data_IF_328473934285
#
_entry.id   IF_328473934285
#
_cell.length_a   1.000
_cell.length_b   1.000
_cell.length_c   1.000
_cell.angle_alpha   90.00
_cell.angle_beta   90.00
_cell.angle_gamma   90.00
#
_symmetry.space_group_name_H-M   'P 1'
#
loop_
_entity.id
_entity.type
_entity.pdbx_description
1 polymer ?
#
# COMPACT_ATOMS: atom_id res chain seq x y z
N UNK A 1 8.20 11.41 14.23
CA UNK A 1 8.32 9.96 13.93
C UNK A 1 9.61 9.51 14.10
N UNK A 2 10.51 8.46 14.53
CA UNK A 2 11.43 8.24 14.06
C UNK A 2 11.73 7.01 13.02
N UNK A 3 12.63 7.32 11.95
CA UNK A 3 12.39 6.82 10.67
C UNK A 3 13.65 5.47 10.19
N UNK A 4 12.78 4.08 10.39
CA UNK A 4 14.10 2.99 10.82
C UNK A 4 13.99 1.82 9.18
N UNK A 5 12.89 2.00 8.82
CA UNK A 5 12.46 1.36 7.33
C UNK A 5 12.83 2.08 6.21
N UNK A 6 11.47 3.32 6.15
CA UNK A 6 11.95 4.23 5.06
C UNK A 6 12.62 4.90 4.58
N UNK A 7 14.12 4.76 4.85
CA UNK A 7 15.24 5.46 5.09
C UNK A 7 15.18 6.03 3.51
N UNK A 8 15.38 5.35 2.64
CA UNK A 8 15.11 5.89 0.79
C UNK A 8 14.68 6.64 0.59
N UNK A 9 13.09 6.77 1.28
CA UNK A 9 12.18 7.82 1.03
C UNK A 9 12.50 9.11 1.75
N UNK A 10 12.47 8.77 3.25
CA UNK A 10 13.34 10.20 3.50
C UNK A 10 14.68 10.46 3.23
N UNK A 11 15.50 10.15 2.70
CA UNK A 11 16.91 10.37 1.48
C UNK A 11 16.22 10.76 0.14
N UNK A 12 15.29 9.82 -0.61
CA UNK A 12 14.90 10.66 -1.85
C UNK A 12 13.80 11.86 -1.89
N UNK A 13 12.81 12.41 -1.02
CA UNK A 13 11.72 13.01 -1.13
C UNK A 13 11.76 13.78 -1.99
N UNK A 14 12.06 14.25 -3.25
CA UNK A 14 12.02 14.67 -4.45
C UNK A 14 13.06 13.71 -5.40
N UNK A 15 11.63 13.00 -6.23
CA UNK A 15 12.52 11.94 -7.89
C UNK A 15 12.30 13.05 -8.80
N UNK A 16 11.35 12.88 -9.61
CA UNK A 16 10.38 13.40 -10.75
C UNK A 16 9.52 14.25 -10.41
N UNK A 17 8.97 14.19 -8.49
CA UNK A 17 7.88 14.81 -7.94
C UNK A 17 8.08 14.28 -6.64
N UNK A 18 7.62 15.61 -5.85
CA UNK A 18 7.94 15.52 -4.17
C UNK A 18 7.20 14.69 -3.93
N UNK A 19 7.13 14.08 -2.84
CA UNK A 19 6.20 13.00 -1.63
C UNK A 19 6.13 13.85 -0.79
N UNK A 20 4.45 13.68 -0.72
CA UNK A 20 3.42 14.64 0.31
C UNK A 20 3.19 13.49 1.69
N UNK A 21 3.37 14.23 2.45
CA UNK A 21 3.52 13.46 3.87
C UNK A 21 1.70 13.52 4.50
N UNK A 22 1.52 12.24 5.26
CA UNK A 22 -0.26 12.30 5.50
C UNK A 22 0.37 12.37 7.31
N UNK A 23 -0.64 13.75 7.70
CA UNK A 23 -0.46 13.95 8.98
C UNK A 23 -0.19 12.65 10.10
N UNK A 24 0.46 12.99 11.15
CA UNK A 24 -0.11 11.65 12.12
C UNK A 24 -1.72 11.59 12.43
N UNK A 25 -2.38 12.70 12.68
CA UNK A 25 -4.04 12.53 13.08
C UNK A 25 -4.66 12.18 12.07
N UNK A 26 -3.81 12.18 10.32
CA UNK A 26 -4.97 11.27 9.53
C UNK A 26 -4.66 9.52 9.79
N UNK A 27 -3.41 9.67 9.26
CA UNK A 27 -2.85 8.21 9.91
C UNK A 27 -3.83 7.41 11.12
N UNK A 28 -3.82 8.32 12.20
CA UNK A 28 -4.98 7.14 13.05
C UNK A 28 -6.43 7.15 13.15
N UNK A 29 -6.70 8.15 12.14
CA UNK A 29 -7.74 7.84 11.54
C UNK A 29 -8.71 6.71 11.16
N UNK A 30 -7.37 6.21 9.96
CA UNK A 30 -6.91 5.22 8.99
C UNK A 30 -7.07 4.01 10.15
N UNK A 31 -5.97 4.14 10.96
CA UNK A 31 -5.83 2.89 11.97
C UNK A 31 -7.22 2.96 13.05
N UNK A 32 -7.87 3.58 13.25
CA UNK A 32 -8.95 3.46 14.07
C UNK A 32 -10.13 3.08 13.17
N UNK A 33 -10.44 3.32 11.60
CA UNK A 33 -11.13 3.24 10.70
C UNK A 33 -10.72 1.42 10.26
N UNK A 34 -9.97 0.73 9.93
CA UNK A 34 -9.24 -0.09 9.21
C UNK A 34 -9.06 -1.17 9.94
N UNK A 35 -8.04 -0.67 11.41
CA UNK A 35 -7.23 -1.80 11.80
C UNK A 35 -7.79 -1.75 13.78
N UNK A 36 -8.93 -1.45 13.56
CA UNK A 36 -9.79 -1.70 15.05
C UNK A 36 -8.98 -0.32 16.18
N UNK A 37 -8.37 0.62 15.67
CA UNK A 37 -7.23 1.43 16.10
C UNK A 37 -6.34 1.18 16.93
N UNK A 38 -5.55 -0.29 15.94
CA UNK A 38 -4.55 -0.31 16.62
C UNK A 38 -3.57 0.50 15.20
N UNK A 39 -1.81 0.66 15.93
CA UNK A 39 -1.13 1.45 14.74
C UNK A 39 -0.97 0.15 13.76
N UNK A 40 -0.98 1.10 12.46
CA UNK A 40 -0.48 -0.14 11.69
C UNK A 40 1.04 -0.63 11.32
N UNK A 41 1.39 -1.67 10.42
CA UNK A 41 2.75 -2.15 10.57
C UNK A 41 3.95 -1.10 10.59
N UNK A 42 4.84 -1.00 11.39
CA UNK A 42 5.66 0.71 11.38
C UNK A 42 6.16 0.90 10.02
N UNK A 43 6.79 -0.07 9.53
CA UNK A 43 7.50 0.47 7.97
C UNK A 43 6.26 1.27 7.05
N UNK A 44 5.27 0.65 7.02
CA UNK A 44 3.87 0.91 6.13
C UNK A 44 3.35 2.41 7.00
N UNK A 45 3.54 2.70 8.31
CA UNK A 45 3.38 3.85 9.35
C UNK A 45 4.37 4.95 9.01
N UNK A 46 5.47 4.72 8.46
CA UNK A 46 6.72 5.40 8.22
C UNK A 46 6.45 5.94 6.80
N UNK A 47 6.25 5.51 5.75
CA UNK A 47 5.58 5.11 5.25
C UNK A 47 4.47 6.73 4.39
N UNK A 48 3.46 6.24 4.73
CA UNK A 48 2.49 7.10 5.32
C UNK A 48 2.88 8.79 5.67
N UNK A 49 4.21 8.37 6.97
CA UNK A 49 4.12 10.03 7.31
C UNK A 49 5.44 10.53 6.50
N UNK A 50 5.69 10.19 5.46
CA UNK A 50 6.71 10.76 4.98
C UNK A 50 5.73 11.22 3.20
N UNK A 51 4.98 10.09 2.57
CA UNK A 51 4.49 10.13 1.52
C UNK A 51 2.90 9.59 1.34
N UNK A 52 2.26 9.61 2.36
CA UNK A 52 1.23 8.69 2.26
C UNK A 52 0.26 9.27 1.72
N UNK A 53 0.35 11.09 1.28
CA UNK A 53 -0.80 11.71 1.00
C UNK A 53 -0.14 11.77 -0.85
N UNK A 54 0.61 11.54 -1.25
CA UNK A 54 1.55 11.28 -2.62
C UNK A 54 3.05 10.80 -2.52
N UNK A 55 3.55 10.10 -3.81
CA UNK A 55 4.39 9.62 -3.31
C UNK A 55 5.12 9.68 -4.82
N UNK A 56 6.42 9.87 -4.93
CA UNK A 56 7.00 9.93 -5.99
C UNK A 56 7.77 8.83 -6.63
N UNK A 57 7.42 7.88 -6.53
CA UNK A 57 7.63 6.27 -7.14
C UNK A 57 6.97 5.43 -7.60
N UNK A 58 5.73 5.40 -7.69
CA UNK A 58 4.40 5.15 -9.08
C UNK A 58 3.28 4.23 -7.84
N UNK A 59 3.17 4.43 -6.99
CA UNK A 59 2.33 3.94 -6.32
C UNK A 59 0.89 4.91 -6.49
N UNK A 60 -0.34 4.28 -7.04
CA UNK A 60 -1.37 5.03 -7.65
C UNK A 60 -2.76 4.68 -6.95
N UNK A 61 -3.23 5.86 -5.92
CA UNK A 61 -4.53 5.93 -5.51
C UNK A 61 -5.41 6.52 -6.05
N UNK A 62 -5.69 6.23 -7.52
CA UNK A 62 -6.34 6.58 -8.53
C UNK A 62 -6.92 8.64 -8.23
N UNK A 63 -5.75 9.03 -7.46
CA UNK A 63 -6.30 10.98 -7.13
C UNK A 63 -7.01 10.80 -6.45
N UNK A 64 -7.73 9.80 -5.40
CA UNK A 64 -8.73 9.96 -4.44
C UNK A 64 -8.40 9.59 -3.27
N UNK A 65 -7.19 9.22 -2.89
CA UNK A 65 -6.55 8.95 -1.35
C UNK A 65 -6.46 7.24 -1.18
N UNK A 66 -5.21 7.45 -0.49
CA UNK A 66 -5.88 5.86 0.29
C UNK A 66 -7.19 5.06 1.00
N UNK A 67 -7.70 6.59 1.21
CA UNK A 67 -9.48 5.64 2.10
C UNK A 67 -10.36 5.40 0.80
N UNK A 68 -10.66 5.85 -0.17
CA UNK A 68 -11.34 6.33 -1.28
C UNK A 68 -11.21 4.58 -1.65
N UNK A 69 -8.92 4.31 -2.15
CA UNK A 69 -8.65 3.21 -2.93
C UNK A 69 -9.17 2.29 -2.61
N UNK A 70 -9.09 1.95 -0.84
CA UNK A 70 -9.23 0.85 0.22
C UNK A 70 -11.06 0.65 0.21
N UNK A 71 -11.77 1.78 0.12
CA UNK A 71 -13.09 0.92 -0.44
C UNK A 71 -13.73 0.64 -1.68
N UNK A 72 -13.00 1.61 -2.26
CA UNK A 72 -13.29 0.47 -3.72
C UNK A 72 -12.45 -0.92 -4.24
N UNK A 73 -11.71 -0.88 -3.50
CA UNK A 73 -11.24 -2.49 -3.50
C UNK A 73 -12.36 -3.44 -2.57
N UNK A 74 -13.07 -2.97 -1.78
CA UNK A 74 -13.79 -3.56 -0.97
C UNK A 74 -15.26 -4.08 -1.76
N UNK A 75 -15.13 -2.62 -2.63
CA UNK A 75 -16.67 -2.87 -3.57
C UNK A 75 -16.48 -3.67 -4.35
N UNK A 76 -15.34 -3.64 -5.15
CA UNK A 76 -14.78 -4.81 -6.22
C UNK A 76 -15.02 -6.17 -5.71
N UNK A 77 -14.56 -6.63 -4.85
CA UNK A 77 -14.72 -7.69 -4.08
C UNK A 77 -16.12 -8.04 -3.88
N UNK A 78 -16.61 -6.91 -3.72
CA UNK A 78 -18.28 -7.52 -3.40
C UNK A 78 -18.90 -7.58 -4.78
N UNK A 79 -18.02 -6.63 -6.00
CA UNK A 79 -19.51 -6.85 -7.21
C UNK A 79 -18.47 -8.09 -7.66
N UNK A 80 -17.35 -8.58 -7.39
CA UNK A 80 -16.84 -9.83 -8.40
C UNK A 80 -17.40 -11.14 -7.73
N UNK A 81 -17.41 -11.28 -6.42
CA UNK A 81 -18.63 -12.25 -5.67
C UNK A 81 -17.60 -12.78 -4.79
N UNK A 82 -16.36 -11.92 -4.38
CA UNK A 82 -15.45 -12.41 -3.61
C UNK A 82 -15.15 -11.91 -2.31
N UNK A 83 -14.23 -12.83 -1.65
CA UNK A 83 -14.17 -12.17 -0.51
C UNK A 83 -12.88 -12.35 0.58
N UNK A 84 -12.45 -11.34 1.22
CA UNK A 84 -10.73 -11.68 1.75
C UNK A 84 -11.11 -11.74 3.19
N UNK A 85 -10.94 -12.73 4.16
CA UNK A 85 -11.56 -12.48 5.54
C UNK A 85 -10.68 -12.32 6.69
N UNK A 86 -9.24 -12.10 6.08
CA UNK A 86 -8.32 -10.85 6.41
C UNK A 86 -7.92 -9.55 6.75
N UNK A 87 -7.97 -8.93 7.74
CA UNK A 87 -8.03 -7.31 7.79
C UNK A 87 -7.10 -6.90 6.36
N UNK A 88 -7.22 -6.32 5.77
CA UNK A 88 -6.05 -5.62 4.47
C UNK A 88 -5.84 -4.37 4.70
N UNK A 89 -5.27 -3.34 4.27
CA UNK A 89 -4.77 -2.10 3.81
C UNK A 89 -4.03 -2.06 2.10
N UNK A 90 -4.91 -1.27 1.84
CA UNK A 90 -4.46 -1.16 -0.01
C UNK A 90 -3.81 0.25 -0.07
N UNK A 91 -2.35 0.18 -0.77
CA UNK A 91 -1.83 1.08 -1.08
C UNK A 91 -1.36 1.28 -2.57
N UNK A 92 -2.14 0.19 -3.16
CA UNK A 92 -1.33 0.79 -4.85
C UNK A 92 -2.54 0.10 -5.66
N UNK A 93 -2.72 0.43 -6.92
CA UNK A 93 -3.74 -0.02 -7.77
C UNK A 93 -2.96 -0.45 -9.16
N UNK A 94 -3.56 -1.22 -10.09
CA UNK A 94 -3.06 -1.42 -11.01
C UNK A 94 -4.33 -2.26 -12.00
N UNK A 95 -5.32 -2.12 -13.14
CA UNK A 95 -6.15 -2.43 -13.29
C UNK A 95 -6.77 -3.30 -12.71
N UNK A 96 -7.58 -3.15 -11.49
CA UNK A 96 -8.42 -3.79 -10.47
C UNK A 96 -7.57 -5.06 -10.20
N UNK A 97 -5.93 -4.83 -9.91
CA UNK A 97 -5.14 -5.61 -9.18
C UNK A 97 -4.43 -4.80 -7.60
N UNK A 98 -5.08 -5.06 -6.68
CA UNK A 98 -4.18 -4.27 -5.85
C UNK A 98 -3.43 -4.68 -4.59
N UNK A 99 -2.25 -3.76 -4.32
CA UNK A 99 -1.01 -3.89 -3.43
C UNK A 99 -1.72 -3.83 -2.01
N UNK A 100 -1.35 -4.84 -1.29
CA UNK A 100 -2.00 -4.89 0.21
C UNK A 100 -0.96 -5.23 0.70
N UNK A 101 -1.37 -5.04 2.20
CA UNK A 101 -0.93 -5.48 3.73
C UNK A 101 -1.67 -5.87 4.25
N UNK A 102 -1.55 -7.33 4.87
CA UNK A 102 -2.25 -8.02 6.07
C UNK A 102 -2.14 -7.22 7.30
N UNK A 103 -3.41 -6.56 8.09
CA UNK A 103 -3.12 -6.00 9.14
C UNK A 103 -3.17 -6.74 10.58
N UNK A 104 -2.63 -7.98 10.42
CA UNK A 104 -3.52 -9.24 11.26
C UNK A 104 -1.25 -9.86 11.76
N UNK A 105 -1.07 -9.70 10.66
CA UNK A 105 0.63 -9.61 10.90
C UNK A 105 1.24 -8.54 12.00
N UNK A 106 2.07 -9.88 12.66
CA UNK A 106 2.73 -8.95 13.62
C UNK A 106 3.91 -8.40 13.49
N UNK A 107 4.51 -8.53 12.36
CA UNK A 107 5.87 -7.89 11.43
C UNK A 107 5.62 -6.44 11.50
N UNK A 108 6.75 -5.96 11.82
CA UNK A 108 7.15 -4.12 11.57
C UNK A 108 7.30 -3.73 10.12
N UNK A 109 7.95 -4.56 9.49
CA UNK A 109 7.93 -4.91 8.09
C UNK A 109 7.33 -6.00 7.17
N UNK A 110 5.82 -5.65 6.71
CA UNK A 110 4.87 -6.44 6.24
C UNK A 110 4.99 -6.91 4.89
N UNK A 111 4.70 -8.15 4.75
CA UNK A 111 4.38 -9.07 3.32
C UNK A 111 3.62 -8.29 2.49
N UNK A 112 3.84 -7.81 0.93
CA UNK A 112 3.11 -7.60 0.32
C UNK A 112 1.96 -8.24 -0.32
N UNK A 113 0.64 -8.47 -0.58
CA UNK A 113 0.13 -9.10 -1.81
C UNK A 113 -0.38 -8.48 -2.29
N UNK A 114 -0.92 -9.05 -3.63
CA UNK A 114 -2.03 -8.54 -4.47
C UNK A 114 -3.34 -9.51 -4.47
N UNK A 115 -4.13 -8.69 -4.40
CA UNK A 115 -5.64 -8.92 -4.62
C UNK A 115 -5.80 -8.64 -5.79
N UNK A 116 -6.68 -9.42 -6.16
CA UNK A 116 -7.55 -9.56 -7.93
C UNK A 116 -8.89 -9.87 -8.15
N UNK A 117 -9.43 -9.24 -7.45
CA UNK A 117 -11.04 -9.80 -7.67
C UNK A 117 -11.32 -10.39 -9.00
N UNK A 118 -11.30 -9.64 -9.79
CA UNK A 118 -12.13 -9.80 -11.00
C UNK A 118 -11.45 -10.96 -11.80
N UNK A 119 -10.01 -11.33 -12.17
CA UNK A 119 -9.32 -12.42 -12.40
C UNK A 119 -9.38 -13.38 -11.54
N UNK A 120 -9.32 -13.29 -10.48
CA UNK A 120 -10.19 -14.58 -9.27
C UNK A 120 -11.31 -15.21 -9.87
N UNK A 121 -12.61 -14.44 -9.92
CA UNK A 121 -13.89 -14.78 -10.66
C UNK A 121 -13.95 -15.26 -12.29
N UNK A 122 -13.13 -14.73 -12.87
CA UNK A 122 -12.61 -15.44 -14.39
C UNK A 122 -11.55 -16.63 -14.03
N UNK A 123 -11.01 -16.93 -12.81
CA UNK A 123 -10.62 -18.20 -12.94
C UNK A 123 -8.95 -18.11 -13.51
N UNK A 124 -8.46 -17.48 -14.04
CA UNK A 124 -7.14 -16.85 -14.54
C UNK A 124 -5.71 -16.99 -13.38
N UNK A 125 -6.56 -15.94 -12.00
CA UNK A 125 -5.51 -16.11 -11.02
C UNK A 125 -6.50 -16.16 -9.80
N UNK A 126 -4.97 -16.62 -8.31
CA UNK A 126 -6.00 -16.85 -7.63
C UNK A 126 -6.40 -15.47 -7.09
N UNK A 127 -7.28 -15.60 -6.27
CA UNK A 127 -7.93 -13.93 -5.34
C UNK A 127 -6.73 -13.24 -4.67
N UNK A 128 -5.94 -13.84 -3.50
CA UNK A 128 -4.63 -13.60 -2.92
C UNK A 128 -3.62 -14.08 -3.38
N UNK A 129 -2.44 -13.49 -3.84
CA UNK A 129 -1.07 -13.72 -3.76
C UNK A 129 -0.28 -13.05 -3.38
N UNK A 130 0.89 -13.50 -2.92
CA UNK A 130 2.41 -12.72 -2.32
C UNK A 130 2.46 -11.98 -3.76
N UNK A 131 3.10 -10.81 -3.11
CA UNK A 131 3.94 -9.91 -4.52
C UNK A 131 5.22 -10.81 -4.49
N UNK A 132 5.81 -11.39 -3.20
CA UNK A 132 7.26 -11.86 -3.27
C UNK A 132 8.28 -10.40 -2.73
N UNK A 133 7.51 -9.44 -1.97
CA UNK A 133 8.22 -8.47 -1.52
C UNK A 133 8.17 -8.34 -0.13
N UNK A 134 9.31 -8.03 1.07
CA UNK A 134 8.41 -7.16 1.92
C UNK A 134 7.98 -5.77 1.83
N UNK A 135 7.58 -4.74 2.02
CA UNK A 135 7.07 -3.68 1.81
C UNK A 135 8.09 -2.64 2.19
N UNK A 136 9.65 -2.66 2.67
CA UNK A 136 10.32 -1.66 2.74
C UNK A 136 10.89 -2.05 1.48
N UNK A 137 11.53 -3.62 1.13
CA UNK A 137 12.48 -3.82 0.27
C UNK A 137 11.45 -3.64 -1.19
N UNK A 138 10.06 -3.93 -1.52
CA UNK A 138 9.40 -2.96 -2.70
C UNK A 138 9.21 -1.35 -2.66
N UNK A 139 9.40 -0.60 -2.03
CA UNK A 139 9.63 0.79 -2.02
C UNK A 139 10.94 1.36 -2.11
N UNK A 140 11.81 0.51 -1.80
CA UNK A 140 13.18 0.35 -2.31
C UNK A 140 13.41 -0.02 -3.48
N UNK A 141 13.09 -1.02 -4.04
CA UNK A 141 12.98 -1.11 -5.61
C UNK A 141 12.15 -0.27 -6.50
N UNK A 142 11.19 0.42 -6.11
CA UNK A 142 10.68 1.34 -6.41
C UNK A 142 11.23 2.53 -7.09
N UNK A 143 11.89 2.94 -6.14
CA UNK A 143 12.96 4.14 -5.67
C UNK A 143 13.75 3.55 -6.77
N UNK A 144 14.72 2.49 -6.71
CA UNK A 144 15.61 2.09 -7.28
C UNK A 144 15.08 2.21 -8.93
N UNK A 145 14.13 1.89 -9.14
CA UNK A 145 13.98 1.60 -10.93
C UNK A 145 13.60 3.38 -11.13
N UNK A 146 13.07 4.21 -10.53
CA UNK A 146 12.70 5.46 -11.06
C UNK A 146 13.76 6.72 -10.96
N UNK A 147 15.28 6.21 -10.59
CA UNK A 147 16.44 6.82 -10.25
C UNK A 147 17.39 6.16 -11.62
N UNK A 148 17.05 4.87 -11.94
CA UNK A 148 17.40 4.46 -13.27
C UNK A 148 17.05 4.25 -14.36
N UNK A 149 15.67 5.20 -14.81
CA UNK A 149 14.53 5.28 -15.69
C UNK A 149 14.22 3.54 -15.83
N UNK A 150 14.09 2.45 -15.24
CA UNK A 150 13.53 1.48 -15.27
C UNK A 150 12.01 1.27 -14.95
N UNK A 151 10.98 1.57 -16.43
CA UNK A 151 9.72 1.05 -16.17
C UNK A 151 9.14 0.42 -14.66
N UNK A 152 8.26 1.05 -14.33
CA UNK A 152 7.79 0.26 -12.81
C UNK A 152 6.55 -0.62 -13.18
#
# INVERSE_FOLDING_TARGET
>A
MNIEYMVQVKNNPVLNFKNEPMAISDIEKLEKKYNKGKEFPKAFREFLFLAGNFNNFGFDDLGEGLDALEELANEELEMAGQKVDKPFFTFDVYNSQYSVIFLDETKEDPKVYLISPFLAKGGSEPLVQPNGWEFTALVNESIHRVKNNIPI
#
